data_IF_360956010844
#
_entry.id   IF_360956010844
#
_cell.length_a   1.000
_cell.length_b   1.000
_cell.length_c   1.000
_cell.angle_alpha   90.00
_cell.angle_beta   90.00
_cell.angle_gamma   90.00
#
_symmetry.space_group_name_H-M   'P 1'
#
loop_
_entity.id
_entity.type
_entity.pdbx_description
1 polymer ?
#
# COMPACT_ATOMS: atom_id res chain seq x y z
N UNK A 1 -24.80 22.98 0.41
CA UNK A 1 -25.47 21.68 0.95
C UNK A 1 -24.82 20.28 0.82
N UNK A 2 -25.68 19.63 1.86
CA UNK A 2 -24.85 18.30 2.18
C UNK A 2 -25.99 17.15 2.21
N UNK A 3 -25.75 16.20 1.43
CA UNK A 3 -26.76 14.90 0.99
C UNK A 3 -26.58 14.05 1.77
N UNK A 4 -26.84 13.12 2.80
CA UNK A 4 -26.40 11.89 3.29
C UNK A 4 -26.11 11.20 2.39
N UNK A 5 -25.36 10.07 2.35
CA UNK A 5 -24.74 9.15 2.06
C UNK A 5 -24.43 7.71 2.80
N UNK A 6 -25.39 6.82 3.25
CA UNK A 6 -25.91 5.95 3.79
C UNK A 6 -24.74 4.95 3.64
N UNK A 7 -24.48 4.16 4.47
CA UNK A 7 -23.81 2.97 5.02
C UNK A 7 -24.22 1.72 4.11
N UNK A 8 -24.13 0.50 3.70
CA UNK A 8 -25.18 -0.48 2.79
C UNK A 8 -25.99 0.07 2.21
N UNK A 9 -25.97 1.10 1.21
CA UNK A 9 -27.06 1.62 0.29
C UNK A 9 -27.23 0.82 -0.64
N UNK A 10 -28.21 0.84 -0.94
CA UNK A 10 -28.97 -0.11 -1.71
C UNK A 10 -30.05 0.70 -2.69
N UNK A 11 -30.26 0.12 -4.14
CA UNK A 11 -31.11 0.74 -4.94
C UNK A 11 -32.66 -0.20 -4.41
N UNK A 12 -33.69 0.49 -4.88
CA UNK A 12 -34.53 0.12 -5.20
C UNK A 12 -35.50 -1.22 -5.25
N UNK A 13 -34.12 -1.83 -6.15
CA UNK A 13 -34.49 -3.88 -6.10
C UNK A 13 -33.42 -4.19 -5.05
N UNK A 14 -32.70 -3.92 -4.05
CA UNK A 14 -31.68 -4.51 -2.91
C UNK A 14 -30.56 -4.46 -3.96
N UNK A 15 -30.33 -3.98 -4.78
CA UNK A 15 -28.62 -4.19 -5.56
C UNK A 15 -28.02 -3.41 -4.27
N UNK A 16 -26.52 -3.19 -4.60
CA UNK A 16 -25.50 -2.70 -3.50
C UNK A 16 -25.45 -1.40 -4.07
N UNK A 17 -25.53 -0.16 -3.79
CA UNK A 17 -24.66 1.15 -4.36
C UNK A 17 -23.31 1.23 -3.71
N UNK A 18 -22.47 1.86 -4.48
CA UNK A 18 -21.35 2.67 -3.98
C UNK A 18 -20.78 3.92 -4.81
N UNK A 19 -19.98 4.59 -3.62
CA UNK A 19 -19.15 5.14 -4.74
C UNK A 19 -17.62 5.07 -4.31
N UNK A 20 -16.87 4.75 -5.51
CA UNK A 20 -15.58 4.65 -5.26
C UNK A 20 -14.73 3.90 -6.49
N UNK A 21 -13.93 2.70 -6.05
CA UNK A 21 -12.76 2.08 -6.76
C UNK A 21 -13.39 0.88 -6.14
N UNK A 22 -13.58 0.06 -7.38
CA UNK A 22 -14.10 -1.60 -7.38
C UNK A 22 -12.96 -2.35 -8.10
N UNK A 23 -13.18 -3.21 -7.01
CA UNK A 23 -12.70 -4.74 -8.35
C UNK A 23 -13.56 -5.72 -8.59
N UNK A 24 -13.70 -5.63 -9.70
CA UNK A 24 -14.30 -7.08 -10.05
C UNK A 24 -12.94 -8.25 -10.06
N UNK A 25 -14.03 -9.21 -8.86
CA UNK A 25 -12.96 -10.35 -8.76
C UNK A 25 -13.33 -11.51 -9.14
N UNK A 26 -13.96 -11.46 -10.69
CA UNK A 26 -14.21 -12.77 -11.41
C UNK A 26 -13.59 -12.30 -12.95
N UNK A 27 -13.29 -11.15 -13.06
CA UNK A 27 -12.58 -11.06 -14.73
C UNK A 27 -11.29 -10.52 -13.85
N UNK A 28 -11.42 -10.04 -13.34
CA UNK A 28 -9.71 -8.65 -12.37
C UNK A 28 -9.86 -8.00 -13.05
N UNK A 29 -10.78 -6.80 -12.50
CA UNK A 29 -10.75 -5.97 -13.47
C UNK A 29 -11.21 -4.58 -12.83
N UNK A 30 -10.55 -3.33 -12.36
CA UNK A 30 -11.10 -2.14 -11.98
C UNK A 30 -12.11 -1.58 -13.02
N UNK A 31 -12.91 -1.07 -11.89
CA UNK A 31 -14.14 -0.42 -12.54
C UNK A 31 -14.78 0.67 -10.92
N UNK A 32 -14.89 2.15 -11.48
CA UNK A 32 -15.73 3.11 -11.12
C UNK A 32 -16.78 3.04 -10.78
N UNK A 33 -17.34 3.42 -9.44
CA UNK A 33 -19.12 3.29 -9.19
C UNK A 33 -19.05 5.25 -8.50
N UNK A 34 -20.20 5.24 -8.41
CA UNK A 34 -20.43 6.63 -7.69
C UNK A 34 -21.75 7.02 -7.43
N UNK A 35 -22.15 6.13 -6.70
CA UNK A 35 -23.84 6.61 -6.30
C UNK A 35 -24.37 5.10 -7.86
N UNK A 36 -23.86 4.48 -8.07
CA UNK A 36 -24.22 3.48 -8.67
C UNK A 36 -24.51 1.81 -8.14
N UNK A 37 -24.84 0.97 -8.97
CA UNK A 37 -24.77 0.29 -8.20
C UNK A 37 -23.47 -0.99 -9.10
N UNK A 38 -22.74 -1.59 -7.74
CA UNK A 38 -21.90 -2.61 -7.84
C UNK A 38 -22.12 -3.38 -9.26
N UNK A 39 -21.14 -3.79 -9.41
CA UNK A 39 -22.03 -4.82 -10.79
C UNK A 39 -22.04 -6.81 -10.13
N UNK A 40 -21.34 -6.85 -8.72
CA UNK A 40 -21.56 -7.74 -8.12
C UNK A 40 -21.20 -7.15 -6.38
N UNK A 41 -22.46 -7.71 -5.64
CA UNK A 41 -22.11 -7.45 -4.37
C UNK A 41 -20.79 -8.17 -3.75
N UNK A 42 -19.80 -9.23 -3.93
CA UNK A 42 -19.10 -10.13 -3.88
C UNK A 42 -17.62 -9.45 -3.94
N UNK A 43 -17.87 -8.37 -5.43
CA UNK A 43 -16.76 -7.67 -5.92
C UNK A 43 -15.81 -6.34 -4.70
N UNK A 44 -14.73 -6.14 -4.42
CA UNK A 44 -14.26 -5.91 -3.73
C UNK A 44 -13.90 -4.41 -3.79
N UNK A 45 -14.40 -3.82 -2.56
CA UNK A 45 -14.20 -2.57 -2.51
C UNK A 45 -12.03 -2.11 -2.38
N UNK A 46 -11.96 -1.63 -3.56
CA UNK A 46 -10.77 -0.65 -3.35
C UNK A 46 -10.78 0.36 -2.16
N UNK A 47 -11.32 1.33 -2.63
CA UNK A 47 -11.50 2.16 -1.82
C UNK A 47 -13.06 2.94 -1.87
N UNK A 48 -14.02 3.15 -1.11
CA UNK A 48 -15.16 3.55 -1.01
C UNK A 48 -15.54 5.03 0.24
N UNK A 49 -16.34 5.67 -0.35
CA UNK A 49 -16.52 6.43 0.58
C UNK A 49 -17.94 6.69 1.04
N UNK A 50 -18.61 7.38 2.20
CA UNK A 50 -19.43 7.65 3.04
C UNK A 50 -19.37 8.67 3.60
N UNK A 51 -21.33 8.88 3.59
CA UNK A 51 -20.92 10.00 5.14
C UNK A 51 -21.85 11.16 4.06
N UNK A 52 -21.50 12.01 3.73
CA UNK A 52 -22.42 13.40 2.82
C UNK A 52 -21.47 13.22 1.51
N UNK A 53 -22.77 13.42 0.71
CA UNK A 53 -22.58 14.27 -0.90
C UNK A 53 -22.62 15.65 -0.92
N UNK A 54 -21.54 16.68 -1.71
CA UNK A 54 -21.64 17.66 -1.86
C UNK A 54 -21.03 18.07 -2.93
N UNK A 55 -21.71 18.83 -3.85
CA UNK A 55 -20.90 19.88 -5.00
C UNK A 55 -19.83 20.98 -4.69
N UNK A 56 -18.45 20.69 -4.89
CA UNK A 56 -17.63 21.71 -4.65
C UNK A 56 -17.17 22.38 -5.90
N UNK A 57 -18.08 23.77 -6.26
CA UNK A 57 -18.11 24.59 -6.64
C UNK A 57 -16.84 24.88 -7.48
N UNK A 58 -15.17 25.39 -6.40
CA UNK A 58 -14.30 25.65 -6.65
C UNK A 58 -13.33 24.45 -7.89
N UNK A 59 -13.43 22.96 -7.42
CA UNK A 59 -13.04 22.25 -7.69
C UNK A 59 -13.97 21.59 -9.27
N UNK A 60 -14.93 22.09 -9.21
CA UNK A 60 -16.63 21.54 -10.45
C UNK A 60 -16.02 19.83 -9.85
N UNK A 61 -16.08 19.46 -8.98
CA UNK A 61 -16.81 17.97 -8.57
C UNK A 61 -17.43 17.77 -7.85
N UNK A 62 -18.41 16.74 -7.76
CA UNK A 62 -18.78 15.67 -6.43
C UNK A 62 -18.63 15.28 -5.91
N UNK A 63 -18.09 15.40 -4.42
CA UNK A 63 -17.56 14.90 -3.18
C UNK A 63 -18.19 14.23 -2.43
N UNK A 64 -18.00 12.47 -2.01
CA UNK A 64 -18.58 11.87 -0.96
C UNK A 64 -17.35 11.65 0.04
N UNK A 65 -17.96 11.76 1.42
CA UNK A 65 -16.67 11.44 2.64
C UNK A 65 -17.62 12.08 4.16
N UNK A 66 -16.70 11.79 5.09
CA UNK A 66 -17.66 12.80 5.98
C UNK A 66 -17.15 14.21 6.24
N UNK A 67 -18.13 14.96 6.92
CA UNK A 67 -18.27 16.22 7.11
C UNK A 67 -16.75 17.16 7.46
N UNK A 68 -15.98 16.76 7.89
CA UNK A 68 -14.64 17.49 8.72
C UNK A 68 -13.62 16.77 7.31
N UNK A 69 -13.83 15.92 6.66
CA UNK A 69 -12.90 15.48 5.62
C UNK A 69 -13.19 16.08 4.06
N UNK A 70 -14.86 16.14 3.72
CA UNK A 70 -14.97 17.25 3.03
C UNK A 70 -14.98 18.98 2.88
N UNK A 71 -14.10 19.18 4.61
CA UNK A 71 -13.69 20.74 4.45
C UNK A 71 -12.18 20.36 4.69
N UNK A 72 -11.99 19.45 4.67
CA UNK A 72 -9.68 19.83 4.80
C UNK A 72 -10.06 17.89 4.44
N UNK A 73 -9.18 18.22 3.09
CA UNK A 73 -8.82 16.43 2.51
C UNK A 73 -7.81 15.81 3.03
N UNK A 74 -7.34 16.63 3.79
CA UNK A 74 -5.79 16.26 4.60
C UNK A 74 -6.21 15.57 5.87
N UNK A 75 -7.49 15.99 6.37
CA UNK A 75 -7.71 14.28 7.90
C UNK A 75 -8.04 13.42 7.14
N UNK A 76 -7.72 12.62 8.48
CA UNK A 76 -8.24 11.13 7.99
C UNK A 76 -9.84 10.81 7.59
N UNK A 77 -9.80 9.94 6.78
CA UNK A 77 -11.17 9.21 6.32
C UNK A 77 -11.12 9.35 4.85
N UNK A 78 -11.95 8.55 4.48
CA UNK A 78 -11.68 8.02 2.94
C UNK A 78 -12.55 9.39 2.42
N UNK A 79 -12.30 9.86 1.11
CA UNK A 79 -12.77 10.80 0.37
C UNK A 79 -13.31 10.52 -1.33
N UNK A 80 -13.99 10.37 -1.95
CA UNK A 80 -14.98 9.85 -3.18
C UNK A 80 -14.93 10.96 -3.72
N UNK A 81 -14.53 11.66 -5.17
CA UNK A 81 -14.57 12.39 -6.14
C UNK A 81 -14.89 12.40 -7.31
N UNK A 82 -16.31 12.56 -8.06
CA UNK A 82 -16.33 12.66 -9.47
C UNK A 82 -16.40 13.88 -10.38
N UNK A 83 -15.50 14.13 -10.91
CA UNK A 83 -15.41 15.17 -11.65
C UNK A 83 -16.58 15.48 -12.71
N UNK A 84 -16.99 16.06 -12.75
CA UNK A 84 -18.22 17.10 -13.59
C UNK A 84 -18.27 17.11 -15.10
N UNK A 85 -16.89 17.71 -15.60
CA UNK A 85 -16.52 17.68 -16.84
C UNK A 85 -15.96 16.62 -17.36
N UNK A 86 -15.12 15.41 -16.73
CA UNK A 86 -13.86 14.65 -17.30
C UNK A 86 -14.45 13.00 -17.03
N UNK A 87 -15.91 13.47 -15.85
CA UNK A 87 -15.60 11.89 -15.53
C UNK A 87 -15.08 11.19 -14.54
N UNK A 88 -13.65 11.73 -13.94
CA UNK A 88 -12.79 11.18 -13.50
C UNK A 88 -13.44 10.65 -12.10
N UNK A 89 -12.80 9.30 -11.43
CA UNK A 89 -13.54 9.37 -10.30
C UNK A 89 -11.88 8.96 -9.54
N UNK A 90 -12.08 10.06 -8.33
CA UNK A 90 -10.72 9.52 -7.66
C UNK A 90 -10.84 8.64 -6.22
N UNK A 91 -10.61 8.15 -5.68
CA UNK A 91 -10.47 7.65 -4.09
C UNK A 91 -9.11 8.25 -3.55
N UNK A 92 -9.77 8.62 -1.91
CA UNK A 92 -8.46 9.31 -1.46
C UNK A 92 -8.69 8.09 0.41
N UNK A 93 -7.73 8.05 0.78
CA UNK A 93 -7.77 7.35 2.09
C UNK A 93 -7.13 6.21 2.25
N UNK A 94 -7.48 5.46 3.07
CA UNK A 94 -6.48 4.02 3.04
C UNK A 94 -7.58 3.10 2.14
N UNK A 95 -7.12 2.33 1.61
CA UNK A 95 -7.63 1.90 -0.03
C UNK A 95 -7.40 0.09 0.77
N UNK A 96 -7.73 -0.71 -0.34
CA UNK A 96 -7.25 -2.40 -0.23
C UNK A 96 -6.92 -2.81 -1.98
N UNK A 97 -5.41 -3.30 -1.88
CA UNK A 97 -5.37 -3.66 -3.25
C UNK A 97 -5.99 -5.12 -4.07
N UNK A 98 -7.40 -6.00 -3.23
CA UNK A 98 -7.65 -6.64 -3.55
C UNK A 98 -6.90 -8.15 -3.32
N UNK A 99 -5.71 -7.86 -2.71
CA UNK A 99 -4.75 -8.82 -2.52
C UNK A 99 -5.53 -9.57 -1.20
N UNK A 100 -5.28 -11.19 -1.70
CA UNK A 100 -5.44 -12.37 -0.46
C UNK A 100 -3.73 -12.15 0.14
N UNK A 101 -3.60 -11.61 1.06
CA UNK A 101 -2.28 -12.04 1.59
C UNK A 101 -1.77 -12.79 3.34
N UNK A 102 -2.88 -13.34 3.52
CA UNK A 102 -3.15 -13.67 4.82
C UNK A 102 -2.34 -12.94 5.60
N UNK A 103 -1.29 -13.17 6.39
CA UNK A 103 -0.96 -12.94 7.36
C UNK A 103 0.13 -11.80 7.53
N UNK A 104 0.30 -12.05 6.07
CA UNK A 104 1.34 -10.39 5.35
C UNK A 104 0.23 -8.93 4.82
N UNK A 105 -0.07 -8.21 6.29
CA UNK A 105 -0.72 -7.23 6.19
C UNK A 105 0.14 -6.14 4.81
N UNK A 106 -0.71 -5.70 4.12
CA UNK A 106 -0.73 -4.72 3.09
C UNK A 106 -2.00 -3.91 3.51
N UNK A 107 -0.97 -2.32 3.84
CA UNK A 107 -2.40 -1.41 4.11
C UNK A 107 -1.91 -0.21 3.15
N UNK A 108 -2.68 0.79 1.90
CA UNK A 108 -2.56 1.00 1.21
C UNK A 108 -2.92 3.10 1.56
N UNK A 109 -2.03 3.54 1.91
CA UNK A 109 -3.16 5.04 2.02
C UNK A 109 -3.07 6.00 1.28
N UNK A 110 -3.35 6.55 0.73
CA UNK A 110 -3.12 7.48 -0.59
C UNK A 110 -3.54 8.02 -1.42
N UNK A 111 -4.57 8.39 -2.72
CA UNK A 111 -4.78 8.73 -3.70
C UNK A 111 -4.65 7.53 -4.85
N UNK A 112 -6.19 7.03 -5.77
CA UNK A 112 -6.24 6.29 -6.98
C UNK A 112 -7.32 6.93 -7.44
N UNK A 113 -6.60 7.06 -8.85
CA UNK A 113 -7.42 7.86 -10.10
C UNK A 113 -7.89 6.31 -11.21
N UNK A 114 -9.22 6.80 -11.44
CA UNK A 114 -9.53 6.39 -12.51
C UNK A 114 -9.86 6.80 -13.62
N UNK A 115 -9.24 6.93 -15.01
CA UNK A 115 -10.03 7.31 -16.12
C UNK A 115 -10.46 6.53 -16.90
N UNK A 116 -12.31 7.19 -17.56
CA UNK A 116 -13.26 6.63 -17.59
C UNK A 116 -12.72 6.15 -19.71
N UNK A 117 -12.24 7.09 -19.84
CA UNK A 117 -11.76 7.37 -21.42
C UNK A 117 -10.49 5.97 -21.55
N UNK A 118 -9.96 6.37 -20.42
CA UNK A 118 -8.62 4.80 -21.18
C UNK A 118 -8.82 3.88 -20.34
N UNK A 119 -9.81 3.87 -19.31
CA UNK A 119 -10.31 2.94 -18.44
C UNK A 119 -9.30 2.37 -17.44
N UNK A 120 -8.03 2.95 -17.50
CA UNK A 120 -7.04 2.72 -16.77
C UNK A 120 -6.79 3.46 -15.17
N UNK A 121 -6.26 2.77 -14.18
CA UNK A 121 -5.92 3.18 -13.01
C UNK A 121 -4.14 3.04 -12.50
N UNK A 122 -4.69 4.22 -11.96
CA UNK A 122 -3.18 4.83 -11.41
C UNK A 122 -3.34 5.23 -9.88
N UNK A 123 -2.80 5.60 -9.26
CA UNK A 123 -2.05 6.16 -8.03
C UNK A 123 -0.76 6.22 -7.49
N UNK A 124 -0.84 6.87 -6.07
CA UNK A 124 0.48 7.03 -5.35
C UNK A 124 -0.32 6.59 -3.68
N UNK A 125 0.45 6.11 -3.21
CA UNK A 125 0.56 5.58 -1.43
C UNK A 125 1.64 5.43 -0.92
N UNK A 126 1.28 5.48 0.23
CA UNK A 126 2.17 4.98 1.60
C UNK A 126 1.84 3.85 1.33
N UNK A 127 2.43 2.71 1.35
CA UNK A 127 2.45 1.03 1.58
C UNK A 127 2.33 1.15 2.69
N UNK A 128 1.67 0.46 4.06
CA UNK A 128 2.67 -0.03 5.29
C UNK A 128 2.61 -1.67 5.03
N UNK A 129 3.82 -2.24 5.17
CA UNK A 129 3.29 -4.06 5.29
C UNK A 129 3.55 -4.44 7.07
N UNK A 130 3.22 -4.89 7.30
CA UNK A 130 3.85 -5.48 8.54
C UNK A 130 3.59 -7.38 8.50
N UNK A 131 4.25 -7.89 8.66
CA UNK A 131 4.45 -9.81 8.46
C UNK A 131 5.17 -10.22 9.30
N UNK A 132 4.98 -11.58 9.87
CA UNK A 132 5.59 -12.81 11.04
C UNK A 132 6.89 -12.40 10.25
N UNK A 133 8.06 -12.18 10.87
CA UNK A 133 9.45 -12.13 9.92
C UNK A 133 10.86 -12.23 11.03
N UNK A 134 12.06 -13.02 11.04
CA UNK A 134 13.42 -12.61 12.09
C UNK A 134 13.32 -11.14 11.62
N UNK A 135 13.12 -10.12 12.94
CA UNK A 135 13.69 -9.22 13.30
C UNK A 135 15.04 -8.52 12.89
N UNK A 136 15.78 -9.82 13.66
CA UNK A 136 17.20 -9.15 13.13
C UNK A 136 17.50 -9.04 11.81
N UNK A 137 17.16 -9.82 10.86
CA UNK A 137 17.27 -9.71 9.19
C UNK A 137 16.84 -8.71 9.07
N UNK A 138 15.67 -7.71 9.54
CA UNK A 138 15.06 -6.30 9.01
C UNK A 138 15.91 -5.49 9.43
N UNK A 139 16.55 -5.35 11.09
CA UNK A 139 17.36 -4.40 11.42
C UNK A 139 18.74 -4.96 10.70
N UNK A 140 18.85 -5.80 10.32
CA UNK A 140 20.35 -5.80 9.45
C UNK A 140 20.09 -4.94 7.45
N UNK A 141 19.07 -5.34 7.35
CA UNK A 141 18.75 -4.37 6.34
C UNK A 141 18.41 -2.57 6.26
N UNK A 142 17.55 -2.66 7.47
CA UNK A 142 17.94 -1.19 8.05
C UNK A 142 18.95 -0.16 7.97
N UNK A 143 19.86 -1.26 8.51
CA UNK A 143 21.51 -0.64 9.12
C UNK A 143 21.91 -0.62 7.33
N UNK A 144 21.91 -1.13 6.78
CA UNK A 144 22.40 -1.36 5.58
C UNK A 144 22.00 -0.46 4.62
N UNK A 145 21.11 -0.02 4.60
CA UNK A 145 20.47 1.40 3.50
C UNK A 145 20.42 2.27 3.97
N UNK A 146 20.51 2.64 5.61
CA UNK A 146 20.64 3.94 5.97
C UNK A 146 22.73 4.20 6.27
N UNK A 147 23.15 3.16 5.95
CA UNK A 147 25.29 3.44 5.86
C UNK A 147 25.12 3.96 4.28
N UNK A 148 24.42 3.44 3.19
CA UNK A 148 24.55 3.42 2.08
C UNK A 148 24.66 5.07 1.61
N UNK A 149 25.26 6.14 0.76
CA UNK A 149 25.39 6.99 0.47
C UNK A 149 24.85 7.08 -0.89
N UNK A 150 24.14 8.11 -0.93
CA UNK A 150 24.29 8.72 -2.57
C UNK A 150 22.39 8.51 -3.00
N UNK A 151 21.73 8.16 -1.87
CA UNK A 151 20.70 8.20 -1.95
C UNK A 151 19.64 9.39 -2.32
N UNK A 152 18.77 9.64 -2.95
CA UNK A 152 17.60 10.63 -3.20
C UNK A 152 17.31 10.69 -1.60
N UNK A 153 17.51 12.02 -0.40
CA UNK A 153 16.60 12.77 0.62
C UNK A 153 15.37 12.15 0.39
N UNK A 154 14.24 11.58 1.41
CA UNK A 154 12.57 11.60 1.36
C UNK A 154 12.33 13.01 1.61
N UNK A 155 11.32 13.23 0.92
CA UNK A 155 10.41 14.81 0.70
C UNK A 155 9.55 14.47 1.94
N UNK A 156 9.29 15.05 2.94
CA UNK A 156 8.99 14.74 4.37
C UNK A 156 7.27 16.38 4.11
N UNK A 157 7.52 16.33 2.85
CA UNK A 157 6.40 17.06 2.70
C UNK A 157 5.51 16.29 1.26
N UNK A 158 5.52 14.66 1.38
CA UNK A 158 5.09 13.80 0.51
C UNK A 158 3.29 14.11 1.19
N UNK A 159 2.54 14.59 0.84
CA UNK A 159 0.66 13.91 1.26
C UNK A 159 0.49 12.64 1.14
N UNK A 160 1.09 11.43 0.66
CA UNK A 160 0.96 10.18 0.81
C UNK A 160 1.27 9.75 2.06
N UNK A 161 2.69 10.15 2.85
CA UNK A 161 2.92 10.36 3.78
C UNK A 161 2.41 10.88 4.99
N UNK A 162 1.89 12.32 4.90
CA UNK A 162 0.92 12.71 6.09
C UNK A 162 0.08 12.29 6.04
N UNK A 163 -0.54 12.04 5.06
CA UNK A 163 -2.33 11.03 5.22
C UNK A 163 -1.99 9.86 5.73
N UNK A 164 -1.06 9.15 5.43
CA UNK A 164 -0.74 7.88 6.39
C UNK A 164 -0.48 7.90 7.65
N UNK A 165 0.38 9.00 8.14
CA UNK A 165 1.16 9.28 9.19
C UNK A 165 -0.26 10.04 10.22
N UNK A 166 -1.54 10.52 9.87
CA UNK A 166 -2.61 10.99 10.42
C UNK A 166 -3.21 9.96 10.65
N UNK A 167 -3.69 9.15 9.61
CA UNK A 167 -4.90 7.55 9.51
C UNK A 167 -4.30 6.72 10.78
N UNK A 168 -2.38 6.61 10.64
CA UNK A 168 -2.38 5.59 11.60
C UNK A 168 -1.75 5.91 13.05
N UNK A 169 -1.56 7.02 12.96
CA UNK A 169 -1.35 7.71 14.60
C UNK A 169 -1.96 8.50 15.10
N UNK A 170 -3.07 9.47 14.70
CA UNK A 170 -3.78 10.13 14.32
C UNK A 170 -2.95 11.23 14.70
N UNK A 171 -3.79 12.57 14.77
CA UNK A 171 -3.88 13.68 14.32
C UNK A 171 -2.59 15.05 15.24
N UNK A 172 -2.67 14.39 16.72
CA UNK A 172 -2.01 15.05 17.45
C UNK A 172 -0.35 13.98 17.38
N UNK A 173 -0.20 13.25 17.31
CA UNK A 173 0.80 12.34 16.92
C UNK A 173 1.88 12.85 15.72
N UNK A 174 0.45 12.93 14.80
CA UNK A 174 1.09 12.98 12.99
C UNK A 174 2.04 14.50 13.01
N UNK A 175 1.14 15.26 14.06
CA UNK A 175 2.24 17.10 13.57
C UNK A 175 3.05 17.03 14.82
N UNK A 176 3.09 16.12 15.38
CA UNK A 176 5.29 16.44 16.48
C UNK A 176 5.75 15.61 15.46
N UNK A 177 5.41 14.44 14.52
CA UNK A 177 5.79 13.54 13.96
C UNK A 177 6.65 14.33 12.58
N UNK A 178 5.72 14.74 12.29
CA UNK A 178 5.85 15.60 10.84
C UNK A 178 7.09 17.01 11.12
N UNK A 179 6.57 17.75 12.21
CA UNK A 179 7.29 19.05 12.92
C UNK A 179 8.74 18.13 13.02
N UNK A 180 9.56 17.22 13.76
CA UNK A 180 10.27 16.45 14.16
C UNK A 180 11.03 16.10 12.69
N UNK A 181 10.46 15.30 11.63
CA UNK A 181 10.67 15.19 10.56
C UNK A 181 11.14 15.87 9.36
N UNK A 182 10.54 17.30 9.66
CA UNK A 182 10.61 18.73 9.24
C UNK A 182 11.76 19.62 9.29
N UNK A 183 11.83 19.40 10.80
CA UNK A 183 12.96 20.01 11.57
C UNK A 183 14.22 19.60 11.63
N UNK A 184 14.25 18.55 11.78
CA UNK A 184 15.55 17.02 12.04
C UNK A 184 15.81 15.93 11.13
N UNK A 185 15.04 16.32 10.26
CA UNK A 185 15.05 14.87 9.41
C UNK A 185 14.60 13.42 10.07
N UNK A 186 14.34 13.64 11.60
CA UNK A 186 14.28 12.64 12.13
C UNK A 186 13.04 12.87 12.74
N UNK A 187 12.64 11.63 13.51
CA UNK A 187 11.60 11.68 14.24
C UNK A 187 12.24 11.51 15.73
N UNK A 188 12.13 12.28 16.61
CA UNK A 188 12.93 12.21 17.90
C UNK A 188 12.09 11.07 18.89
N UNK A 189 13.13 10.44 19.46
CA UNK A 189 12.38 9.55 20.52
C UNK A 189 10.93 9.63 21.09
N UNK A 190 10.94 10.64 21.90
CA UNK A 190 9.84 11.17 22.30
C UNK A 190 8.38 10.64 21.73
N UNK A 191 8.55 11.08 20.39
CA UNK A 191 7.18 11.33 19.75
C UNK A 191 7.27 10.05 18.60
N UNK A 192 8.25 9.11 18.88
CA UNK A 192 8.19 8.01 18.37
C UNK A 192 6.77 7.11 18.31
N UNK A 193 6.18 7.14 17.67
CA UNK A 193 4.64 6.38 17.66
C UNK A 193 4.89 5.02 17.58
N UNK A 194 4.53 3.94 18.35
CA UNK A 194 4.42 2.43 18.32
C UNK A 194 3.84 2.20 17.30
N UNK A 195 2.55 2.66 16.89
CA UNK A 195 1.56 2.33 15.19
C UNK A 195 2.87 2.47 13.89
N UNK A 196 4.67 3.14 14.54
CA UNK A 196 5.01 3.13 13.38
C UNK A 196 5.67 2.32 13.43
N UNK A 197 5.87 1.12 14.23
CA UNK A 197 6.21 -0.34 14.16
C UNK A 197 6.24 -1.30 13.14
N UNK A 198 6.21 -1.65 12.04
CA UNK A 198 5.63 -2.17 11.12
C UNK A 198 7.01 -2.65 10.56
N UNK A 199 6.94 -4.10 9.95
CA UNK A 199 7.99 -4.56 9.17
C UNK A 199 9.02 -3.93 8.47
N UNK A 200 7.73 -2.79 6.94
CA UNK A 200 8.15 -1.74 6.38
C UNK A 200 7.33 -0.46 6.19
N UNK A 201 7.36 0.76 5.81
CA UNK A 201 6.60 1.19 5.58
C UNK A 201 6.81 2.22 4.10
N UNK A 202 6.42 2.25 3.18
CA UNK A 202 6.94 2.29 2.07
C UNK A 202 6.06 3.65 1.74
N UNK A 203 6.94 4.73 1.79
CA UNK A 203 5.87 6.68 0.78
C UNK A 203 6.10 6.34 -0.20
N UNK A 204 5.09 7.17 -1.05
CA UNK A 204 5.48 7.28 -2.13
C UNK A 204 5.35 6.95 -3.37
N UNK A 205 4.95 4.90 -2.77
CA UNK A 205 4.80 4.57 -3.83
C UNK A 205 3.70 4.76 -5.69
N UNK A 206 4.35 5.48 -6.41
CA UNK A 206 3.61 5.74 -7.37
C UNK A 206 2.99 4.12 -8.31
N UNK A 207 1.69 3.70 -8.30
CA UNK A 207 1.42 2.17 -9.25
C UNK A 207 0.42 2.77 -10.58
N UNK A 208 0.17 1.69 -11.14
CA UNK A 208 -0.38 1.67 -12.52
C UNK A 208 -0.99 0.44 -12.42
N UNK A 209 -2.45 0.19 -12.21
CA UNK A 209 -3.00 -0.85 -13.14
C UNK A 209 -2.80 -1.88 -14.07
N UNK A 210 -1.93 -2.62 -13.97
CA UNK A 210 -1.37 -3.68 -15.57
C UNK A 210 -2.27 -4.92 -15.91
N UNK A 211 -3.05 -4.68 -17.01
CA UNK A 211 -4.25 -5.66 -17.36
C UNK A 211 -3.76 -7.27 -17.90
N UNK A 212 -2.65 -6.52 -18.32
CA UNK A 212 -1.57 -8.27 -19.04
C UNK A 212 -1.43 -8.85 -17.54
N UNK A 213 -1.26 -8.64 -16.56
CA UNK A 213 -0.76 -9.44 -15.84
C UNK A 213 -1.78 -9.60 -14.11
N UNK A 214 -2.89 -8.99 -14.33
CA UNK A 214 -3.67 -8.53 -13.47
C UNK A 214 -3.15 -8.17 -12.49
N UNK A 215 -2.13 -7.06 -12.19
CA UNK A 215 -1.39 -6.82 -11.04
C UNK A 215 -1.31 -4.97 -10.83
N UNK A 216 -1.00 -4.49 -9.82
CA UNK A 216 -0.79 -3.42 -9.62
C UNK A 216 0.74 -3.28 -9.29
N UNK A 217 1.49 -2.03 -10.52
CA UNK A 217 2.73 -2.19 -10.69
C UNK A 217 3.38 -0.85 -10.13
N UNK A 218 4.52 -0.63 -9.44
CA UNK A 218 4.85 0.56 -9.05
C UNK A 218 5.81 0.97 -10.66
N UNK A 219 5.46 2.29 -10.23
CA UNK A 219 6.37 3.03 -11.32
C UNK A 219 7.53 4.01 -10.21
N UNK A 220 8.68 4.13 -11.00
CA UNK A 220 9.64 4.88 -10.64
C UNK A 220 10.23 4.60 -8.92
N UNK A 221 10.66 5.56 -8.46
CA UNK A 221 11.19 5.06 -6.94
C UNK A 221 10.62 4.86 -5.82
N UNK A 222 10.91 4.07 -4.80
CA UNK A 222 9.75 3.73 -3.70
C UNK A 222 11.17 4.58 -2.75
N UNK A 223 9.81 5.29 -2.10
CA UNK A 223 10.28 5.72 -0.50
C UNK A 223 10.36 4.68 0.27
N UNK A 224 11.44 4.73 0.85
CA UNK A 224 11.64 3.79 2.36
C UNK A 224 11.44 5.09 3.80
N UNK A 225 10.63 4.93 4.62
CA UNK A 225 10.25 5.55 5.50
C UNK A 225 11.22 4.96 6.95
N UNK A 226 10.45 3.91 7.42
CA UNK A 226 10.57 3.29 8.39
C UNK A 226 10.71 1.65 8.07
N UNK A 227 12.13 0.83 8.88
CA UNK A 227 12.11 -0.56 8.54
C UNK A 227 12.14 -0.88 10.21
N UNK A 228 10.58 -1.60 10.94
CA UNK A 228 10.61 -1.45 12.36
C UNK A 228 10.94 -0.04 12.93
N UNK A 229 11.96 0.24 13.70
CA UNK A 229 12.20 2.05 14.42
C UNK A 229 13.20 1.96 13.93
N UNK A 230 13.62 1.41 12.44
CA UNK A 230 15.07 1.89 11.66
C UNK A 230 14.21 3.13 11.35
N UNK A 231 14.50 4.53 10.96
CA UNK A 231 13.86 5.49 10.19
C UNK A 231 15.50 5.02 9.00
N UNK A 232 14.58 5.66 7.90
CA UNK A 232 15.66 5.18 6.83
C UNK A 232 15.38 6.57 5.79
N UNK A 233 14.15 6.92 5.56
CA UNK A 233 13.91 8.38 4.74
C UNK A 233 14.80 8.51 3.46
N UNK A 234 15.08 7.70 2.43
CA UNK A 234 15.03 7.78 1.38
C UNK A 234 14.43 7.04 0.09
N UNK A 235 14.76 7.70 -0.78
CA UNK A 235 14.16 7.00 -2.05
C UNK A 235 15.32 6.40 -3.00
N UNK A 236 14.53 5.03 -2.99
CA UNK A 236 15.34 3.73 -3.67
C UNK A 236 14.60 3.32 -5.02
N UNK A 237 15.83 3.10 -6.02
CA UNK A 237 15.27 2.08 -7.41
C UNK A 237 14.49 1.16 -7.01
N UNK A 238 13.70 0.66 -7.44
CA UNK A 238 13.04 -0.77 -7.01
C UNK A 238 11.29 -0.81 -7.94
N UNK A 239 10.88 -2.07 -7.73
CA UNK A 239 9.64 -2.92 -8.43
C UNK A 239 8.90 -3.32 -7.34
N UNK A 240 7.77 -2.80 -6.99
CA UNK A 240 6.79 -3.78 -6.56
C UNK A 240 5.68 -3.95 -6.87
N UNK A 241 5.12 -5.82 -7.36
CA UNK A 241 4.27 -5.74 -8.26
C UNK A 241 3.07 -6.68 -7.16
N UNK A 242 1.83 -6.14 -7.24
CA UNK A 242 1.07 -7.51 -6.61
C UNK A 242 -0.05 -7.65 -7.56
N UNK A 243 0.19 -8.61 -7.98
CA UNK A 243 -0.32 -9.51 -8.72
C UNK A 243 -1.53 -10.53 -8.02
N UNK A 244 -3.16 -10.41 -8.89
CA UNK A 244 -4.20 -11.55 -8.58
C UNK A 244 -3.82 -12.29 -8.96
N UNK A 245 -4.54 -13.44 -8.75
CA UNK A 245 -4.50 -15.19 -9.51
C UNK A 245 -4.88 -16.05 -9.15
N UNK A 246 -5.77 -16.76 -9.57
CA UNK A 246 -6.63 -17.72 -8.99
C UNK A 246 -6.09 -19.07 -8.28
N UNK A 247 -4.88 -19.16 -8.72
CA UNK A 247 -4.08 -19.80 -7.16
C UNK A 247 -3.39 -19.65 -6.19
N UNK A 248 -3.66 -18.46 -5.97
CA UNK A 248 -2.88 -17.44 -5.03
C UNK A 248 -2.32 -16.09 -5.21
N UNK A 249 -2.80 -15.33 -4.69
CA UNK A 249 -2.11 -13.71 -4.94
C UNK A 249 -0.65 -13.94 -4.52
N UNK A 250 0.50 -12.80 -5.25
CA UNK A 250 1.45 -12.63 -5.12
C UNK A 250 2.08 -11.71 -4.69
N UNK A 251 2.78 -11.31 -3.92
CA UNK A 251 3.54 -9.62 -3.77
C UNK A 251 5.07 -10.05 -4.46
N UNK A 252 5.50 -8.98 -4.66
CA UNK A 252 6.87 -9.28 -5.32
C UNK A 252 7.32 -7.75 -4.79
N UNK A 253 8.59 -7.62 -4.03
CA UNK A 253 9.10 -6.56 -4.00
C UNK A 253 11.05 -6.59 -4.29
N UNK A 254 11.36 -5.43 -4.77
CA UNK A 254 12.34 -5.48 -5.06
C UNK A 254 13.26 -4.15 -5.30
N UNK A 255 13.56 -3.58 -3.44
CA UNK A 255 14.67 -2.75 -3.32
C UNK A 255 15.71 -2.79 -4.01
N UNK A 256 16.55 -2.20 -4.68
CA UNK A 256 17.64 -1.91 -5.40
C UNK A 256 18.43 -0.26 -4.38
N UNK A 257 19.23 -1.05 -3.88
CA UNK A 257 20.31 -0.55 -3.16
C UNK A 257 21.46 0.46 -4.04
N UNK A 258 22.14 -0.45 -4.87
CA UNK A 258 23.15 -0.10 -5.95
C UNK A 258 23.57 -0.64 -7.35
N UNK A 259 24.32 -1.21 -8.15
CA UNK A 259 24.33 -1.57 -9.53
C UNK A 259 24.58 -3.37 -9.03
N UNK A 260 24.97 -2.95 -7.51
CA UNK A 260 25.34 -4.65 -7.14
C UNK A 260 24.55 -5.16 -6.46
N UNK A 261 23.76 -4.43 -4.64
CA UNK A 261 23.04 -4.38 -3.58
C UNK A 261 21.78 -4.64 -3.92
N UNK A 262 21.11 -5.50 -3.26
CA UNK A 262 19.25 -5.29 -3.50
C UNK A 262 19.03 -6.25 -2.54
N UNK A 263 17.97 -6.02 -2.03
CA UNK A 263 16.58 -6.90 -1.32
C UNK A 263 15.68 -7.23 -2.02
N UNK A 264 14.98 -8.40 -2.05
CA UNK A 264 13.77 -8.77 -2.95
C UNK A 264 13.10 -10.11 -1.90
N UNK A 265 11.83 -9.46 -2.03
CA UNK A 265 10.96 -10.37 -1.26
C UNK A 265 9.80 -10.68 -2.34
N UNK A 266 9.32 -12.19 -1.82
CA UNK A 266 8.36 -12.51 -2.60
C UNK A 266 7.40 -13.17 -1.57
N UNK A 267 6.30 -13.28 -1.82
CA UNK A 267 5.07 -13.55 -1.13
C UNK A 267 4.37 -14.35 -2.21
N UNK A 268 3.49 -15.53 -1.92
CA UNK A 268 2.41 -16.33 -2.22
C UNK A 268 1.60 -16.95 -1.40
N UNK A 269 0.13 -16.23 -1.36
CA UNK A 269 -0.76 -17.33 -0.67
C UNK A 269 -1.25 -18.37 -1.74
N UNK A 270 -1.66 -19.49 -0.74
CA UNK A 270 -2.48 -20.39 -1.23
C UNK A 270 -2.75 -21.31 -0.42
N UNK A 271 -2.57 -22.53 0.44
CA UNK A 271 -2.92 -23.53 1.02
C UNK A 271 -2.26 -22.80 2.54
N UNK A 272 -0.82 -22.17 2.08
CA UNK A 272 -0.09 -21.62 3.30
C UNK A 272 1.02 -20.56 2.44
N UNK A 273 0.59 -19.82 2.98
CA UNK A 273 1.44 -18.53 2.75
C UNK A 273 3.15 -18.56 2.83
N UNK A 274 3.62 -18.23 2.09
CA UNK A 274 5.18 -18.81 1.60
C UNK A 274 5.92 -17.28 1.16
N UNK A 275 6.50 -17.07 1.94
CA UNK A 275 7.10 -15.74 1.70
C UNK A 275 8.71 -15.96 1.62
N UNK A 276 9.43 -15.67 0.72
CA UNK A 276 10.75 -15.95 0.24
C UNK A 276 11.39 -14.76 0.19
N UNK A 277 12.23 -14.52 0.91
CA UNK A 277 13.61 -13.46 0.78
C UNK A 277 14.94 -13.86 0.58
N UNK A 278 15.42 -12.79 -0.64
CA UNK A 278 17.34 -12.71 -0.96
C UNK A 278 18.12 -11.55 -0.83
N UNK A 279 18.97 -11.08 -0.90
CA UNK A 279 19.83 -10.17 -0.89
C UNK A 279 21.01 -10.39 -1.32
N UNK A 280 21.77 -9.08 -2.01
CA UNK A 280 23.25 -9.35 -2.22
C UNK A 280 24.04 -9.56 -1.04
N UNK A 281 23.44 -8.91 0.33
CA UNK A 281 24.02 -8.89 1.78
C UNK A 281 24.06 -10.56 1.95
N UNK A 282 24.86 -10.94 2.42
CA UNK A 282 25.43 -12.27 2.62
C UNK A 282 24.88 -12.86 4.08
N UNK A 283 25.26 -11.71 5.22
CA UNK A 283 25.12 -11.75 6.30
C UNK A 283 23.41 -11.67 6.72
N UNK A 284 22.71 -11.07 5.69
CA UNK A 284 21.19 -11.18 5.97
C UNK A 284 20.53 -12.24 5.06
N UNK A 285 21.55 -13.32 4.55
CA UNK A 285 20.86 -14.31 4.15
C UNK A 285 21.13 -15.39 5.11
N UNK A 286 22.26 -15.72 5.32
CA UNK A 286 22.69 -16.14 6.87
C UNK A 286 21.65 -16.01 8.15
N UNK A 287 21.50 -15.04 8.44
CA UNK A 287 20.49 -14.93 9.25
C UNK A 287 18.99 -15.05 9.06
N UNK A 288 18.81 -15.48 7.81
CA UNK A 288 17.35 -16.07 7.27
C UNK A 288 17.69 -17.42 7.62
N UNK A 289 19.04 -18.04 6.69
CA UNK A 289 18.88 -19.20 6.92
C UNK A 289 19.07 -20.23 8.46
N UNK A 290 19.54 -19.24 9.14
CA UNK A 290 20.34 -20.22 10.56
C UNK A 290 18.90 -19.42 11.38
N UNK A 291 17.79 -19.26 10.99
CA UNK A 291 16.41 -19.28 11.86
C UNK A 291 15.83 -20.73 11.63
N UNK A 292 15.78 -21.20 13.04
CA UNK A 292 14.97 -22.30 13.19
C UNK A 292 14.11 -22.57 12.46
N UNK A 293 13.70 -23.69 11.89
CA UNK A 293 12.37 -24.07 10.75
C UNK A 293 11.33 -23.39 11.52
N UNK A 294 11.42 -23.99 13.44
CA UNK A 294 9.90 -23.85 13.60
C UNK A 294 9.79 -22.01 14.43
N UNK A 295 10.54 -21.63 13.91
CA UNK A 295 10.55 -19.98 14.23
C UNK A 295 10.36 -19.63 12.67
N UNK A 296 10.14 -20.08 11.60
CA UNK A 296 10.03 -19.75 10.31
C UNK A 296 8.56 -20.00 10.14
N UNK A 297 7.46 -20.38 10.73
CA UNK A 297 6.23 -21.03 10.59
C UNK A 297 5.59 -20.24 11.74
N UNK A 298 4.24 -19.86 11.31
CA UNK A 298 3.34 -18.71 12.56
C UNK A 298 2.00 -19.43 11.54
N UNK A 299 1.02 -19.97 12.70
CA UNK A 299 0.15 -20.57 12.87
C UNK A 299 -0.62 -19.17 11.90
N UNK A 300 -2.10 -19.25 11.40
CA UNK A 300 -3.50 -18.82 11.14
C UNK A 300 -4.15 -18.27 12.12
N UNK A 301 -4.96 -17.88 12.34
CA UNK A 301 -6.14 -17.37 12.79
C UNK A 301 -7.22 -18.28 12.22
N UNK A 302 -8.54 -18.82 13.21
CA UNK A 302 -9.47 -19.38 12.35
C UNK A 302 -9.98 -18.55 10.88
N UNK A 303 -9.73 -19.29 9.67
CA UNK A 303 -9.64 -18.42 8.63
C UNK A 303 -8.75 -17.48 7.49
N UNK A 304 -7.58 -17.47 8.32
CA UNK A 304 -6.43 -16.89 7.87
C UNK A 304 -5.73 -18.18 7.53
N UNK A 305 -4.59 -18.37 6.52
CA UNK A 305 -3.89 -19.25 5.76
C UNK A 305 -2.63 -19.20 7.12
N UNK A 306 -2.02 -20.49 7.52
CA UNK A 306 -0.76 -20.43 8.22
C UNK A 306 0.40 -19.85 7.03
N UNK A 307 1.49 -19.03 7.47
CA UNK A 307 2.48 -18.75 7.16
C UNK A 307 3.95 -19.15 7.28
N UNK A 308 4.82 -19.30 6.19
CA UNK A 308 6.48 -19.60 6.59
C UNK A 308 7.21 -18.50 5.63
N UNK A 309 8.38 -17.88 6.51
CA UNK A 309 9.39 -17.34 5.60
C UNK A 309 10.53 -18.41 5.62
N UNK A 310 11.15 -17.81 4.55
CA UNK A 310 12.42 -19.01 3.86
C UNK A 310 13.23 -18.12 3.30
N UNK A 311 14.68 -18.38 2.84
CA UNK A 311 15.42 -17.60 1.74
C UNK A 311 15.08 -18.36 0.58
N UNK A 312 15.36 -17.28 -0.33
CA UNK A 312 15.24 -17.42 -1.89
C UNK A 312 16.15 -17.60 -2.85
N UNK A 313 15.74 -17.37 -3.48
CA UNK A 313 17.39 -18.18 -4.44
C UNK A 313 17.87 -16.61 -5.77
N UNK A 314 19.12 -16.13 -6.05
CA UNK A 314 19.63 -15.03 -6.65
C UNK A 314 18.89 -14.99 -8.12
N UNK A 315 18.37 -16.71 -8.64
CA UNK A 315 17.47 -16.70 -10.12
C UNK A 315 16.11 -16.40 -9.99
N UNK A 316 15.35 -16.49 -8.47
CA UNK A 316 14.23 -16.06 -8.64
C UNK A 316 14.08 -14.42 -8.37
N UNK A 317 15.15 -13.83 -7.92
CA UNK A 317 14.80 -12.51 -7.74
C UNK A 317 15.98 -11.43 -9.23
N UNK A 318 16.66 -12.22 -9.96
CA UNK A 318 17.24 -12.09 -11.53
C UNK A 318 15.64 -12.09 -12.08
N UNK A 319 15.08 -13.09 -12.34
CA UNK A 319 13.80 -13.51 -12.78
C UNK A 319 12.58 -12.33 -12.64
N UNK A 320 12.62 -11.81 -11.20
CA UNK A 320 11.59 -10.43 -11.27
C UNK A 320 11.96 -9.46 -11.96
N UNK A 321 13.52 -9.13 -11.38
CA UNK A 321 13.71 -8.14 -12.14
C UNK A 321 13.61 -7.70 -13.56
N UNK A 322 14.24 -8.99 -14.05
CA UNK A 322 14.40 -9.02 -15.84
C UNK A 322 12.87 -8.81 -16.43
N UNK A 323 11.44 -9.08 -15.41
CA UNK A 323 10.03 -9.04 -16.17
C UNK A 323 9.74 -7.38 -15.66
N UNK A 324 10.49 -6.78 -15.25
CA UNK A 324 10.03 -5.48 -14.83
C UNK A 324 10.80 -4.29 -15.45
N UNK A 325 11.95 -4.84 -16.18
CA UNK A 325 12.65 -3.98 -16.94
C UNK A 325 12.52 -4.68 -17.98
N UNK A 326 11.97 -5.60 -18.92
CA UNK A 326 11.30 -5.67 -20.23
C UNK A 326 9.95 -4.50 -20.68
#
# INVERSE_FOLDING_TARGET
IYIPVEKDLKDENGNPVAAGIIMNTDSVSLYPTFLSNKLNEKHKNVVVAQGFLRFNKKKQVYQIGEKEKLREESLPGNLVTLSRDSCFVRGQGQMNFGINSGQLSIVPYGKVFYSPVKKEVEGVATIVLNFPFNENALEKMGKDIVSKVGFESFDYSSPSFELALREICGLEKSDNIISDLTIHGEIKKKNFAEELLKSMILPDVKFVWNKSTNSYRSVGKIGIGNILKKQVYKYVEGYIELTKRSTGDMVDIYLKLDGKNFYYFNYKSGKKGIFQTYAANKEYNEIIKDTKTDNTKFKGEKGVEDFQFMLSSPTKARAFLRRMED
#
